data_IF_956911190129
#
_entry.id   IF_956911190129
#
_cell.length_a   1.000
_cell.length_b   1.000
_cell.length_c   1.000
_cell.angle_alpha   90.00
_cell.angle_beta   90.00
_cell.angle_gamma   90.00
#
_symmetry.space_group_name_H-M   'P 1'
#
loop_
_entity.id
_entity.type
_entity.pdbx_description
1 polymer ?
#
# COMPACT_ATOMS: atom_id res chain seq x y z
N UNK A 1 3.05 -24.82 30.84
CA UNK A 1 1.99 -23.72 30.38
C UNK A 1 3.52 -22.60 30.25
N UNK A 2 3.96 -22.89 28.81
CA UNK A 2 4.98 -21.43 28.54
C UNK A 2 3.81 -20.31 28.21
N UNK A 3 4.22 -19.39 28.87
CA UNK A 3 3.63 -18.15 28.51
C UNK A 3 4.43 -17.32 27.31
N UNK A 4 4.09 -17.72 26.38
CA UNK A 4 5.18 -16.70 25.10
C UNK A 4 5.14 -15.20 25.37
N UNK A 5 5.99 -14.85 25.76
CA UNK A 5 6.30 -13.45 25.85
C UNK A 5 6.18 -12.75 24.80
N UNK A 6 5.23 -11.93 24.38
CA UNK A 6 5.11 -11.22 23.10
C UNK A 6 5.98 -10.37 23.58
N UNK A 7 7.26 -10.05 22.99
CA UNK A 7 8.21 -9.10 23.11
C UNK A 7 7.39 -7.77 22.62
N UNK A 8 6.98 -6.91 23.62
CA UNK A 8 6.43 -5.78 23.19
C UNK A 8 7.74 -4.77 23.04
N UNK A 9 8.19 -4.50 21.99
CA UNK A 9 9.41 -4.02 21.26
C UNK A 9 9.12 -2.59 21.34
N UNK A 10 9.31 -1.53 22.51
CA UNK A 10 8.56 -0.35 22.82
C UNK A 10 9.76 0.36 21.87
N UNK A 11 9.03 0.65 20.62
CA UNK A 11 10.33 1.64 20.14
C UNK A 11 9.17 2.32 18.86
N UNK A 12 8.69 3.19 18.88
CA UNK A 12 7.88 3.96 18.15
C UNK A 12 6.57 3.04 17.40
N UNK A 13 5.37 3.40 17.98
CA UNK A 13 4.35 2.49 17.13
C UNK A 13 3.95 3.53 15.71
N UNK A 14 4.71 3.02 14.41
CA UNK A 14 4.32 3.59 13.63
C UNK A 14 2.88 3.11 13.04
N UNK A 15 2.09 3.86 12.60
CA UNK A 15 0.89 3.52 12.47
C UNK A 15 0.77 4.20 11.14
N UNK A 16 -0.25 3.00 10.59
CA UNK A 16 -0.55 3.06 9.02
C UNK A 16 -1.97 3.09 8.61
N UNK A 17 -2.18 3.92 7.70
CA UNK A 17 -3.11 4.20 6.97
C UNK A 17 -3.20 3.83 5.92
N UNK A 18 -4.27 3.70 5.06
CA UNK A 18 -4.48 3.51 3.89
C UNK A 18 -5.28 4.57 3.09
N UNK A 19 -4.38 5.32 2.47
CA UNK A 19 -5.59 6.56 1.47
C UNK A 19 -6.00 6.20 0.37
N UNK A 20 -7.33 6.20 0.34
CA UNK A 20 -8.46 5.54 -0.97
C UNK A 20 -8.76 6.59 -1.46
N UNK A 21 -8.00 7.23 -2.77
CA UNK A 21 -8.66 7.91 -3.85
C UNK A 21 -9.17 8.02 -4.84
N UNK A 22 -10.18 6.30 -4.73
CA UNK A 22 -10.69 5.73 -6.16
C UNK A 22 -11.88 6.66 -6.42
N UNK A 23 -12.72 7.15 -5.96
CA UNK A 23 -13.60 8.46 -5.79
C UNK A 23 -13.12 9.62 -6.36
N UNK A 24 -11.86 9.89 -6.31
CA UNK A 24 -11.65 10.85 -7.24
C UNK A 24 -10.16 10.79 -8.78
N UNK A 25 -10.43 9.23 -8.65
CA UNK A 25 -9.48 8.67 -10.11
C UNK A 25 -9.74 9.51 -11.02
N UNK A 26 -11.28 9.68 -11.65
CA UNK A 26 -11.82 9.87 -12.85
C UNK A 26 -10.74 11.38 -12.95
N UNK A 27 -10.61 12.13 -12.57
CA UNK A 27 -10.53 13.86 -11.85
C UNK A 27 -8.85 13.85 -11.69
N UNK A 28 -7.99 13.15 -11.47
CA UNK A 28 -6.56 13.43 -10.58
C UNK A 28 -6.05 12.25 -11.49
N UNK A 29 -5.03 13.44 -12.12
CA UNK A 29 -3.99 12.32 -12.49
C UNK A 29 -2.78 12.40 -11.85
N UNK A 30 -2.07 11.87 -10.95
CA UNK A 30 -1.33 11.85 -9.97
C UNK A 30 0.76 11.68 -10.70
N UNK A 31 1.12 12.53 -10.94
CA UNK A 31 2.83 12.42 -11.55
C UNK A 31 3.62 11.56 -10.08
N UNK A 32 4.15 10.49 -9.99
CA UNK A 32 4.73 9.55 -9.12
C UNK A 32 5.91 11.00 -8.34
N UNK A 33 5.74 11.95 -8.56
CA UNK A 33 6.65 13.17 -7.29
C UNK A 33 5.63 14.25 -7.04
N UNK A 34 4.58 13.88 -7.41
CA UNK A 34 3.45 15.20 -6.89
C UNK A 34 3.85 15.98 -5.44
N UNK A 35 4.11 16.96 -5.37
CA UNK A 35 4.17 17.56 -3.40
C UNK A 35 2.42 17.76 -3.40
N UNK A 36 2.55 16.93 -2.05
CA UNK A 36 1.58 16.76 -0.70
C UNK A 36 1.67 17.25 0.21
N UNK A 37 0.38 17.88 0.95
CA UNK A 37 0.03 18.29 2.34
C UNK A 37 -0.79 17.58 2.57
N UNK A 38 -0.69 16.31 3.74
CA UNK A 38 -1.47 15.97 4.63
C UNK A 38 -2.02 16.56 5.98
N UNK A 39 -2.85 16.78 6.36
CA UNK A 39 -3.43 17.55 7.98
C UNK A 39 -4.24 17.21 8.41
N UNK A 40 -4.35 17.50 9.50
CA UNK A 40 -6.01 17.02 10.18
C UNK A 40 -5.96 15.80 10.47
N UNK A 41 -4.72 14.50 10.86
CA UNK A 41 -4.74 13.20 11.22
C UNK A 41 -5.60 13.33 12.61
N UNK A 42 -5.70 13.56 13.62
CA UNK A 42 -6.20 14.26 14.57
C UNK A 42 -7.61 14.51 14.60
N UNK A 43 -7.95 14.99 13.13
CA UNK A 43 -10.05 15.29 13.18
C UNK A 43 -10.47 14.29 12.53
N UNK A 44 -11.73 14.56 12.43
CA UNK A 44 -13.07 13.46 11.76
C UNK A 44 -12.41 13.57 10.76
N UNK A 45 -12.38 15.00 9.70
CA UNK A 45 -12.11 14.96 8.52
C UNK A 45 -10.88 15.76 7.88
N UNK A 46 -9.99 14.73 7.87
CA UNK A 46 -8.18 15.09 7.70
C UNK A 46 -8.42 15.71 6.07
N UNK A 47 -7.15 17.05 6.01
CA UNK A 47 -7.59 17.41 4.05
C UNK A 47 -6.37 16.91 3.74
N UNK A 48 -6.06 16.87 2.75
CA UNK A 48 -5.33 16.18 1.17
C UNK A 48 -5.50 17.35 0.48
N UNK A 49 -3.94 17.91 0.30
CA UNK A 49 -3.69 18.77 -1.15
C UNK A 49 -2.51 18.06 -1.93
N UNK A 50 -3.18 18.20 -2.98
CA UNK A 50 -2.37 17.29 -4.15
C UNK A 50 -1.48 18.78 -4.91
N UNK A 51 -0.19 18.68 -5.00
CA UNK A 51 0.13 20.28 -6.13
C UNK A 51 -0.60 21.41 -6.05
N UNK A 52 -0.54 21.49 -4.91
CA UNK A 52 -1.37 22.68 -4.32
C UNK A 52 -2.41 23.25 -4.77
N UNK A 53 -3.43 22.38 -6.18
CA UNK A 53 -4.13 22.51 -7.07
C UNK A 53 -5.44 21.71 -6.22
N UNK A 54 -5.51 20.31 -5.75
CA UNK A 54 -6.54 19.74 -5.82
C UNK A 54 -6.68 19.47 -3.88
N UNK A 55 -7.56 19.98 -3.66
CA UNK A 55 -8.16 20.12 -2.20
C UNK A 55 -9.44 18.69 -1.52
N UNK A 56 -8.94 17.61 -1.22
CA UNK A 56 -9.87 16.72 -0.62
C UNK A 56 -10.02 16.55 0.77
N UNK A 57 -11.39 16.39 0.77
CA UNK A 57 -11.58 16.08 2.04
C UNK A 57 -11.58 14.12 2.16
N UNK A 58 -10.87 13.90 3.39
CA UNK A 58 -10.91 12.46 4.13
C UNK A 58 -11.89 12.40 5.12
N UNK A 59 -12.41 11.00 4.86
CA UNK A 59 -13.32 10.55 6.21
C UNK A 59 -12.79 8.83 6.33
N UNK A 60 -12.79 9.12 7.86
CA UNK A 60 -12.35 7.98 8.32
C UNK A 60 -13.25 6.61 7.98
N UNK A 61 -12.75 5.36 7.62
CA UNK A 61 -13.50 3.84 7.34
C UNK A 61 -12.39 2.87 8.48
N UNK A 62 -13.69 2.21 9.12
CA UNK A 62 -13.03 0.93 10.54
C UNK A 62 -12.89 -0.28 8.76
N UNK A 63 -11.99 -0.76 9.00
CA UNK A 63 -11.73 -2.15 8.04
C UNK A 63 -12.47 -2.82 8.98
N UNK A 64 -13.29 -3.82 8.07
CA UNK A 64 -13.44 -5.45 8.69
C UNK A 64 -12.35 -6.64 8.13
N UNK A 65 -11.67 -6.69 9.05
CA UNK A 65 -10.23 -7.49 8.84
C UNK A 65 -9.23 -6.43 9.47
N UNK A 66 -8.21 -7.56 8.26
CA UNK A 66 -6.89 -6.60 8.63
C UNK A 66 -6.00 -6.66 7.33
N UNK A 67 -5.77 -5.45 6.59
CA UNK A 67 -5.16 -5.58 5.25
C UNK A 67 -3.79 -5.86 5.86
N UNK A 68 -2.79 -7.06 4.83
CA UNK A 68 -1.43 -7.03 5.10
C UNK A 68 -0.70 -6.49 4.17
N UNK A 69 0.02 -5.12 3.95
CA UNK A 69 1.06 -5.04 3.32
C UNK A 69 2.37 -5.05 3.03
N UNK A 70 3.05 -6.00 1.60
CA UNK A 70 3.95 -6.52 1.39
C UNK A 70 4.81 -5.53 0.52
N UNK A 71 5.62 -5.42 0.34
CA UNK A 71 6.48 -4.67 -0.78
C UNK A 71 7.57 -6.16 -1.38
N UNK A 72 8.16 -5.42 -2.08
CA UNK A 72 8.77 -5.47 -3.27
C UNK A 72 10.24 -6.00 -2.56
N UNK A 73 10.55 -7.28 -2.39
CA UNK A 73 12.88 -7.18 -2.97
C UNK A 73 13.28 -8.12 -3.69
N UNK A 74 13.95 -7.48 -4.32
CA UNK A 74 14.91 -8.32 -5.17
C UNK A 74 15.60 -9.21 -4.48
N UNK A 75 14.52 -10.15 -4.71
CA UNK A 75 15.17 -11.94 -4.02
C UNK A 75 16.16 -12.36 -4.98
N UNK A 76 17.37 -12.53 -4.48
CA UNK A 76 17.95 -13.98 -5.54
C UNK A 76 17.35 -15.22 -4.80
N UNK A 77 17.05 -16.29 -5.76
CA UNK A 77 15.95 -16.96 -5.92
C UNK A 77 16.64 -18.45 -4.39
N UNK A 78 15.81 -18.22 -3.58
CA UNK A 78 15.73 -18.86 -2.12
C UNK A 78 15.06 -20.13 -2.17
N UNK A 79 16.31 -20.84 -2.77
CA UNK A 79 15.88 -22.58 -1.99
C UNK A 79 15.15 -21.92 -0.84
N UNK A 80 13.84 -23.28 -0.71
CA UNK A 80 12.78 -23.22 0.08
C UNK A 80 13.51 -24.76 1.08
N UNK A 81 14.29 -24.10 1.85
CA UNK A 81 14.64 -25.17 2.98
C UNK A 81 13.48 -25.27 3.73
N UNK A 82 12.86 -26.68 3.30
CA UNK A 82 11.42 -27.33 4.23
C UNK A 82 11.82 -27.22 5.67
N UNK A 83 11.24 -26.23 6.73
CA UNK A 83 11.82 -26.63 7.93
C UNK A 83 10.51 -27.19 8.46
N UNK A 84 10.79 -28.60 7.73
CA UNK A 84 9.64 -29.67 8.87
C UNK A 84 10.64 -31.00 8.63
N UNK A 85 10.33 -32.03 9.56
CA UNK A 85 10.61 -33.04 9.42
C UNK A 85 9.83 -34.12 8.65
N UNK A 86 10.17 -33.87 6.90
CA UNK A 86 9.92 -35.28 6.14
C UNK A 86 10.75 -36.13 5.99
N UNK A 87 10.75 -37.06 6.73
CA UNK A 87 11.26 -38.62 6.57
C UNK A 87 10.86 -39.10 5.65
N UNK A 88 10.14 -38.80 4.62
CA UNK A 88 9.89 -39.55 3.38
C UNK A 88 10.29 -38.81 2.39
N UNK A 89 11.17 -37.43 1.93
CA UNK A 89 11.71 -36.81 1.41
C UNK A 89 12.97 -38.08 0.56
N UNK A 90 13.01 -38.81 -0.26
CA UNK A 90 14.11 -39.63 -0.98
C UNK A 90 15.03 -38.34 -1.84
N UNK A 91 14.74 -37.34 -1.71
CA UNK A 91 15.61 -36.22 -2.45
C UNK A 91 16.14 -35.87 -1.67
N UNK A 92 17.39 -36.38 -1.06
CA UNK A 92 18.30 -36.26 -0.54
C UNK A 92 19.38 -35.21 -1.72
N UNK A 93 19.19 -34.12 -0.77
CA UNK A 93 20.43 -32.62 -1.46
C UNK A 93 20.50 -32.46 -3.15
N UNK A 94 19.44 -32.65 -4.16
CA UNK A 94 19.30 -32.21 -5.29
C UNK A 94 18.18 -31.15 -5.49
N UNK A 95 18.41 -30.19 -5.37
CA UNK A 95 17.90 -28.88 -5.90
C UNK A 95 17.08 -28.90 -7.03
N UNK A 96 15.74 -28.91 -7.05
CA UNK A 96 15.08 -29.09 -8.51
C UNK A 96 14.97 -27.53 -9.24
N UNK A 97 16.56 -27.27 -9.34
CA UNK A 97 16.52 -26.32 -10.13
C UNK A 97 16.01 -26.22 -11.26
N UNK A 98 15.14 -25.96 -11.64
CA UNK A 98 14.32 -25.63 -13.04
C UNK A 98 15.63 -24.58 -14.12
N UNK A 99 16.54 -24.69 -14.81
CA UNK A 99 17.37 -24.21 -15.33
C UNK A 99 16.40 -23.10 -16.32
N UNK A 100 15.17 -22.96 -16.36
CA UNK A 100 14.10 -22.49 -16.87
C UNK A 100 12.81 -21.56 -15.85
N UNK A 101 14.04 -21.54 -14.56
CA UNK A 101 12.92 -21.10 -13.58
C UNK A 101 13.15 -19.48 -13.53
N UNK A 102 11.36 -18.90 -13.88
CA UNK A 102 11.96 -17.61 -14.02
C UNK A 102 12.63 -16.87 -12.93
N UNK A 103 12.60 -15.74 -13.18
CA UNK A 103 13.54 -14.95 -11.30
C UNK A 103 12.37 -14.69 -10.61
N UNK A 104 12.52 -15.31 -9.49
CA UNK A 104 11.51 -15.19 -8.58
C UNK A 104 11.83 -13.81 -7.59
N UNK A 105 10.54 -13.11 -7.81
CA UNK A 105 10.47 -12.25 -7.12
C UNK A 105 10.21 -12.55 -5.12
N UNK A 106 10.76 -11.51 -4.20
CA UNK A 106 10.82 -11.83 -2.86
C UNK A 106 9.31 -10.49 -2.45
N UNK A 107 8.73 -10.96 -1.39
CA UNK A 107 8.52 -9.89 -0.83
C UNK A 107 8.48 -9.74 0.82
N UNK A 108 8.35 -8.55 1.30
CA UNK A 108 8.57 -8.11 2.75
C UNK A 108 7.86 -7.85 3.22
N UNK A 109 6.81 -8.10 4.92
CA UNK A 109 5.86 -7.25 5.44
C UNK A 109 6.17 -5.91 5.17
N UNK A 110 5.48 -5.28 5.38
CA UNK A 110 5.72 -3.06 5.89
C UNK A 110 4.94 -2.81 6.85
N UNK A 111 3.20 -3.47 6.70
CA UNK A 111 2.52 -2.83 7.52
C UNK A 111 1.24 -3.96 7.40
N UNK A 112 0.38 -3.54 8.79
CA UNK A 112 -0.78 -4.31 9.44
C UNK A 112 -1.89 -3.22 9.00
N UNK A 113 -2.32 -3.21 8.35
CA UNK A 113 -3.57 -1.50 8.19
C UNK A 113 -5.04 -2.33 9.09
N UNK A 114 -5.74 -1.28 9.52
CA UNK A 114 -7.10 -1.24 9.97
C UNK A 114 -7.64 -0.19 9.99
N UNK A 115 -6.98 0.86 9.42
CA UNK A 115 -7.93 2.18 8.84
C UNK A 115 -8.06 2.82 7.55
N UNK A 116 -8.96 3.04 6.61
CA UNK A 116 -8.83 3.71 5.56
C UNK A 116 -9.01 4.86 5.62
N UNK A 117 -8.51 6.27 4.97
CA UNK A 117 -9.00 7.19 4.76
C UNK A 117 -9.72 7.16 3.12
N UNK A 118 -10.67 7.48 3.17
CA UNK A 118 -11.55 7.62 1.81
C UNK A 118 -11.33 9.26 1.48
N UNK A 119 -11.03 9.57 0.01
CA UNK A 119 -10.58 10.56 0.18
C UNK A 119 -12.31 11.43 -1.27
N UNK A 120 -12.98 12.83 -1.01
CA UNK A 120 -13.71 12.87 -1.75
C UNK A 120 -13.14 14.52 -2.38
N UNK A 121 -13.59 14.92 -3.39
CA UNK A 121 -13.16 16.63 -3.65
C UNK A 121 -13.97 17.52 -2.67
N UNK A 122 -12.97 18.78 -2.16
CA UNK A 122 -14.06 19.19 -1.57
C UNK A 122 -15.19 20.27 -2.14
N UNK A 123 -16.09 20.27 -1.36
CA UNK A 123 -17.47 21.00 -2.31
C UNK A 123 -17.03 22.59 -3.01
N UNK A 124 -15.65 23.12 -2.13
CA UNK A 124 -15.34 24.75 -2.65
C UNK A 124 -14.42 24.67 -3.55
N UNK A 125 -13.55 23.40 -4.24
CA UNK A 125 -12.97 23.96 -4.99
C UNK A 125 -13.39 24.06 -6.52
N UNK A 126 -12.86 25.30 -6.90
CA UNK A 126 -13.81 25.52 -8.18
C UNK A 126 -11.91 25.22 -9.20
N UNK A 127 -13.16 23.76 -9.57
CA UNK A 127 -12.32 23.31 -10.41
C UNK A 127 -12.25 23.34 -11.56
N UNK A 128 -10.67 24.72 -11.89
CA UNK A 128 -10.04 25.34 -13.30
C UNK A 128 -9.52 23.45 -13.80
N UNK A 129 -10.30 22.72 -13.82
CA UNK A 129 -10.00 21.83 -14.79
C UNK A 129 -10.89 21.96 -16.29
N UNK A 130 -10.40 22.96 -17.12
CA UNK A 130 -10.93 23.04 -18.43
C UNK A 130 -10.52 21.98 -19.17
N UNK A 131 -11.68 21.30 -19.13
CA UNK A 131 -11.75 20.60 -21.00
C UNK A 131 -10.58 21.18 -22.08
N UNK A 132 -9.66 20.63 -22.57
CA UNK A 132 -8.90 21.27 -23.30
C UNK A 132 -10.01 21.05 -24.39
N UNK A 133 -10.60 21.67 -25.01
CA UNK A 133 -11.89 21.20 -26.36
C UNK A 133 -10.84 20.94 -27.47
N UNK A 134 -10.21 19.72 -27.67
CA UNK A 134 -10.43 19.49 -29.49
C UNK A 134 -11.37 19.65 -30.18
N UNK A 135 -11.96 20.26 -30.78
CA UNK A 135 -12.88 20.47 -31.92
C UNK A 135 -11.74 21.22 -33.25
N UNK A 136 -11.18 19.78 -33.91
CA UNK A 136 -10.29 19.61 -34.86
C UNK A 136 -11.99 19.89 -36.11
N UNK A 137 -11.59 21.19 -37.05
CA UNK A 137 -12.16 21.70 -37.97
C UNK A 137 -11.21 20.83 -38.91
N UNK A 138 -11.47 19.95 -40.11
CA UNK A 138 -11.72 20.18 -41.17
C UNK A 138 -13.07 19.69 -42.30
#
# INVERSE_FOLDING_TARGET
MEVSSVQHHQGDEEEFVLLDLNSVSGQLDIPSNAPYVLSGLDTLNPVLIIDDKLKLIGEYEETIGTCLVFTEEDATSVVHEETGPSEANLFSGKCIIDPNGAPSKGVKPVARLHKILKFRLAPDADNQFATSEQTEQV
#
